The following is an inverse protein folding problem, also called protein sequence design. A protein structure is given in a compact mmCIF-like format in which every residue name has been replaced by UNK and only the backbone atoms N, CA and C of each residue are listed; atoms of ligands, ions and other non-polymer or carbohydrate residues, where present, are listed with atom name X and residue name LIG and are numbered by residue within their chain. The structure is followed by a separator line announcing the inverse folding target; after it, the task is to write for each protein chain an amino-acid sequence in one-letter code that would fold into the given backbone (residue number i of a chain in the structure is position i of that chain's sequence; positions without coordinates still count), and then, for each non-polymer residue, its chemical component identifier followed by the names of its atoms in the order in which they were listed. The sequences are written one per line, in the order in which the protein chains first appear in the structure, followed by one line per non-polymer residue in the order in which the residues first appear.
data_IF_350658534472
#
_entry.id   IF_350658534472
#
_cell.length_a   1.000
_cell.length_b   1.000
_cell.length_c   1.000
_cell.angle_alpha   90.00
_cell.angle_beta   90.00
_cell.angle_gamma   90.00
#
_symmetry.space_group_name_H-M   'P 1'
#
loop_
_entity.id
_entity.type
_entity.pdbx_description
1 polymer ?
#
# COMPACT_ATOMS: atom_id res chain seq x y z
N UNK A 1 15.12 16.55 14.77
CA UNK A 1 14.91 16.93 13.52
C UNK A 1 15.80 16.17 12.71
N UNK A 2 15.85 15.18 11.99
CA UNK A 2 16.61 14.71 11.35
C UNK A 2 16.33 13.99 10.39
N UNK A 3 15.33 14.92 9.23
CA UNK A 3 15.14 14.30 7.97
C UNK A 3 16.00 14.50 6.76
N UNK A 4 16.88 13.58 6.28
CA UNK A 4 17.95 13.98 5.11
C UNK A 4 17.28 14.02 4.23
N UNK A 5 16.15 14.75 3.82
CA UNK A 5 14.94 14.71 2.82
C UNK A 5 15.63 15.41 1.41
N UNK A 6 16.68 14.67 0.78
CA UNK A 6 17.60 15.48 -0.56
C UNK A 6 16.82 15.53 -1.26
N UNK A 7 16.72 16.68 -1.58
CA UNK A 7 15.63 17.54 -2.71
C UNK A 7 15.76 16.36 -4.10
N UNK A 8 15.14 15.79 -4.38
CA UNK A 8 15.04 15.31 -5.46
C UNK A 8 13.46 14.86 -5.61
N UNK A 9 12.67 15.04 -6.56
CA UNK A 9 11.53 14.67 -7.28
C UNK A 9 11.51 13.03 -7.30
N UNK A 10 12.25 12.32 -6.52
CA UNK A 10 11.94 10.97 -6.73
C UNK A 10 10.92 10.40 -5.90
N UNK A 11 9.74 10.12 -6.51
CA UNK A 11 8.75 9.59 -5.90
C UNK A 11 8.69 8.50 -5.08
N UNK A 12 8.49 8.64 -3.86
CA UNK A 12 8.60 7.61 -2.58
C UNK A 12 8.87 6.06 -3.68
N UNK A 13 9.86 5.31 -3.21
CA UNK A 13 10.12 3.89 -3.63
C UNK A 13 9.04 3.09 -3.13
N UNK A 14 8.00 3.17 -2.09
CA UNK A 14 6.83 2.11 -1.80
C UNK A 14 5.83 2.93 -2.55
N UNK A 15 5.83 4.26 -3.13
CA UNK A 15 4.38 4.40 -3.15
C UNK A 15 4.60 3.95 -5.24
N UNK A 16 5.97 4.18 -5.38
CA UNK A 16 6.00 3.30 -7.76
C UNK A 16 5.85 2.22 -7.11
N UNK A 17 6.23 1.64 -5.95
CA UNK A 17 6.27 -0.48 -6.01
C UNK A 17 4.42 -0.40 -6.15
N UNK A 18 3.87 0.33 -4.98
CA UNK A 18 2.33 0.04 -4.94
C UNK A 18 1.47 0.81 -6.49
N UNK A 19 2.15 1.89 -6.87
CA UNK A 19 1.60 1.83 -8.43
C UNK A 19 1.58 0.63 -8.92
N UNK A 20 2.45 -0.21 -9.16
CA UNK A 20 3.05 -1.43 -10.09
C UNK A 20 1.71 -2.42 -9.60
N UNK A 21 1.65 -2.48 -8.18
CA UNK A 21 0.97 -3.34 -8.43
C UNK A 21 -0.99 -3.36 -8.64
N UNK A 22 -1.08 -1.98 -8.67
CA UNK A 22 -2.70 -1.61 -8.95
C UNK A 22 -3.10 -1.37 -7.46
N UNK A 23 -2.54 -1.25 -6.47
CA UNK A 23 -3.06 -1.51 -5.61
C UNK A 23 -2.86 -0.12 -4.76
N UNK A 24 -2.68 0.96 -5.38
CA UNK A 24 -2.34 2.13 -4.58
C UNK A 24 -3.63 2.80 -3.39
N UNK A 25 -4.94 2.54 -4.49
CA UNK A 25 -6.02 3.21 -4.29
C UNK A 25 -6.71 2.73 -2.45
N UNK A 26 -6.28 1.57 -2.94
CA UNK A 26 -6.58 0.37 -1.62
C UNK A 26 -5.50 0.77 -0.53
N UNK A 27 -4.64 1.14 -0.58
CA UNK A 27 -3.50 1.70 0.44
C UNK A 27 -3.80 3.15 1.04
N UNK A 28 -4.25 4.09 -0.12
CA UNK A 28 -4.83 5.54 0.15
C UNK A 28 -5.65 5.17 1.53
N UNK A 29 -6.72 4.46 1.13
CA UNK A 29 -8.08 4.30 1.90
C UNK A 29 -7.78 3.85 3.15
N UNK A 30 -6.50 2.62 3.12
CA UNK A 30 -6.11 2.40 4.71
C UNK A 30 -5.51 3.92 5.31
N UNK A 31 -4.87 4.65 4.71
CA UNK A 31 -4.17 5.43 5.41
C UNK A 31 -4.90 6.92 5.71
N UNK A 32 -6.51 6.90 4.89
CA UNK A 32 -7.61 7.77 5.39
C UNK A 32 -8.05 7.12 6.71
N UNK A 33 -8.93 6.13 6.76
CA UNK A 33 -8.98 5.80 7.65
C UNK A 33 -8.21 5.48 9.06
N UNK A 34 -6.95 5.58 8.86
CA UNK A 34 -6.48 5.51 10.22
C UNK A 34 -5.75 6.99 10.58
N UNK A 35 -5.63 7.81 9.34
CA UNK A 35 -5.86 9.45 9.79
C UNK A 35 -7.09 9.84 10.38
N UNK A 36 -8.31 9.15 10.10
CA UNK A 36 -9.36 9.21 10.65
C UNK A 36 -10.04 9.03 12.38
N UNK A 37 -9.37 7.53 11.96
CA UNK A 37 -9.99 6.48 13.08
C UNK A 37 -8.63 7.06 14.39
N UNK A 38 -7.71 7.22 14.09
CA UNK A 38 -6.06 7.16 15.13
C UNK A 38 -6.38 6.15 15.58
N UNK A 39 -6.70 5.06 14.80
CA UNK A 39 -6.77 3.49 15.81
C UNK A 39 -7.00 2.15 14.44
N UNK A 40 -5.93 1.84 13.94
CA UNK A 40 -5.48 1.20 13.00
C UNK A 40 -6.60 -0.17 12.91
N UNK A 41 -6.39 -0.93 14.59
CA UNK A 41 -7.83 -1.83 14.70
C UNK A 41 -9.01 -1.96 14.60
N UNK A 42 -9.49 -0.12 14.00
CA UNK A 42 -10.71 -0.05 13.51
C UNK A 42 -11.11 -0.14 11.76
N UNK A 43 -9.71 -0.43 11.47
CA UNK A 43 -9.48 -0.31 9.62
C UNK A 43 -9.14 -1.81 9.28
N UNK A 44 -10.01 -2.46 9.82
CA UNK A 44 -9.94 -4.04 9.58
C UNK A 44 -10.41 -4.38 7.77
N UNK A 45 -11.50 -3.72 7.62
CA UNK A 45 -12.40 -3.77 6.16
C UNK A 45 -11.05 -3.36 4.81
N UNK A 46 -10.58 -1.69 5.10
CA UNK A 46 -9.51 -1.29 4.59
C UNK A 46 -8.39 -2.02 4.19
N UNK A 47 -7.83 -2.33 5.70
CA UNK A 47 -6.84 -3.71 5.55
C UNK A 47 -7.21 -4.99 5.04
N UNK A 48 -8.21 -5.90 4.77
CA UNK A 48 -8.35 -7.05 4.44
C UNK A 48 -8.33 -6.88 2.78
N UNK A 49 -9.13 -5.46 2.13
CA UNK A 49 -9.04 -4.93 1.13
C UNK A 49 -8.01 -5.40 0.11
N UNK A 50 -7.32 -4.05 1.04
CA UNK A 50 -5.72 -3.97 0.33
C UNK A 50 -4.62 -5.36 0.50
N UNK A 51 -4.75 -6.18 1.57
CA UNK A 51 -4.31 -7.57 0.95
C UNK A 51 -4.86 -7.81 0.19
N UNK A 52 -6.16 -8.57 0.31
CA UNK A 52 -6.46 -9.04 -1.16
C UNK A 52 -6.03 -8.87 -2.47
N UNK A 53 -6.07 -7.85 -3.05
CA UNK A 53 -5.07 -6.96 -3.49
C UNK A 53 -4.13 -7.46 -4.19
N UNK A 54 -3.13 -7.19 -2.76
CA UNK A 54 -1.67 -7.50 -2.94
C UNK A 54 -1.69 -9.14 -3.08
N UNK A 55 -2.14 -10.14 -2.49
CA UNK A 55 -2.42 -10.93 -2.66
C UNK A 55 -2.61 -11.63 -3.74
N UNK A 56 -3.58 -11.10 -4.66
CA UNK A 56 -4.08 -11.33 -6.06
C UNK A 56 -2.50 -11.17 -7.01
N UNK A 57 -1.90 -9.62 -6.64
CA UNK A 57 -1.33 -9.56 -7.52
C UNK A 57 0.20 -10.57 -7.37
N UNK A 58 0.54 -11.04 -6.38
CA UNK A 58 1.59 -11.75 -5.91
C UNK A 58 1.45 -13.35 -6.56
N UNK A 59 0.18 -13.86 -6.70
CA UNK A 59 -0.10 -15.14 -7.10
C UNK A 59 -0.24 -15.15 -8.54
N UNK A 60 -0.57 -13.85 -9.38
CA UNK A 60 -0.27 -13.54 -10.69
C UNK A 60 1.57 -13.64 -11.07
N UNK A 61 2.25 -13.10 -10.07
CA UNK A 61 3.95 -12.87 -9.83
C UNK A 61 4.40 -14.35 -10.41
N UNK A 62 3.20 -14.92 -9.45
CA UNK A 62 4.18 -16.52 -8.94
C UNK A 62 3.55 -17.47 -10.56
N UNK A 63 4.74 -17.83 -11.22
CA UNK A 63 4.39 -19.27 -12.59
C UNK A 63 4.10 -19.84 -12.07
N UNK A 64 2.34 -20.11 -12.35
CA UNK A 64 1.44 -21.26 -11.81
C UNK A 64 2.17 -22.69 -11.91
N UNK A 65 1.96 -23.68 -10.57
CA UNK A 65 2.99 -24.59 -10.43
C UNK A 65 2.07 -25.55 -12.10
N UNK A 66 2.69 -26.26 -12.70
CA UNK A 66 2.51 -26.92 -13.98
C UNK A 66 2.44 -28.10 -13.25
#
# INVERSE_FOLDING_TARGET
MISNHGNQEISDPVEQMLKKTGCIELHYKVQECIAETRDWRKCQDSVSDFKKCMDEYNRRKLPSPT
#
